data_IF_986558353482
#
_entry.id   IF_986558353482
#
_cell.length_a   1.000
_cell.length_b   1.000
_cell.length_c   1.000
_cell.angle_alpha   90.00
_cell.angle_beta   90.00
_cell.angle_gamma   90.00
#
_symmetry.space_group_name_H-M   'P 1'
#
loop_
_entity.id
_entity.type
_entity.pdbx_description
1 polymer ?
#
# COMPACT_ATOMS: atom_id res chain seq x y z
N UNK A 1 -3.06 -4.35 12.87
CA UNK A 1 -1.87 -5.49 12.03
C UNK A 1 -1.32 -5.99 12.94
N UNK A 2 -0.89 -6.74 12.65
CA UNK A 2 -0.27 -8.15 13.62
C UNK A 2 1.10 -7.88 14.54
N UNK A 3 1.48 -7.77 15.11
CA UNK A 3 2.67 -7.39 16.14
C UNK A 3 3.74 -7.46 14.97
N UNK A 4 3.97 -9.19 14.23
CA UNK A 4 4.95 -9.17 13.09
C UNK A 4 4.99 -8.45 12.01
N UNK A 5 4.02 -7.59 11.63
CA UNK A 5 3.98 -6.40 10.26
C UNK A 5 4.07 -5.25 10.60
N UNK A 6 4.35 -4.85 12.19
CA UNK A 6 4.54 -3.57 12.24
C UNK A 6 6.05 -3.04 11.97
N UNK A 7 5.96 -1.97 11.25
CA UNK A 7 7.81 -1.10 11.29
C UNK A 7 7.74 -0.60 12.47
N UNK A 8 8.98 -1.10 12.77
CA UNK A 8 9.88 -0.58 14.13
C UNK A 8 10.36 1.11 13.73
N UNK A 9 9.52 2.07 13.24
CA UNK A 9 10.33 3.35 12.83
C UNK A 9 11.41 3.49 13.99
N UNK A 10 11.52 3.25 15.44
CA UNK A 10 12.74 4.14 15.87
C UNK A 10 14.02 3.33 15.36
N UNK A 11 14.01 2.38 14.33
CA UNK A 11 15.06 1.43 13.86
C UNK A 11 15.27 2.00 12.42
N UNK A 12 14.69 2.92 12.16
CA UNK A 12 14.82 3.17 10.61
C UNK A 12 15.41 4.59 10.59
N UNK A 13 16.67 4.77 10.01
CA UNK A 13 17.70 6.00 10.12
C UNK A 13 18.04 6.38 9.13
N UNK A 14 17.94 5.65 7.76
CA UNK A 14 17.97 5.73 5.81
C UNK A 14 16.70 5.48 5.25
N UNK A 15 17.00 6.29 4.08
CA UNK A 15 15.84 5.94 3.39
C UNK A 15 16.34 4.80 2.92
N UNK A 16 17.12 3.98 2.67
CA UNK A 16 17.56 2.59 2.15
C UNK A 16 16.59 1.30 3.33
N UNK A 17 16.97 2.18 4.77
CA UNK A 17 16.37 0.93 5.60
C UNK A 17 14.22 1.24 5.34
N UNK A 18 14.34 2.71 5.19
CA UNK A 18 13.05 2.49 4.78
C UNK A 18 11.89 2.11 3.98
N UNK A 19 13.43 1.84 2.68
CA UNK A 19 12.71 0.97 1.77
C UNK A 19 12.58 -0.45 1.76
N UNK A 20 13.59 -0.57 2.71
CA UNK A 20 13.80 -2.34 2.97
C UNK A 20 12.58 -2.70 4.11
N UNK A 21 12.02 -1.72 5.00
CA UNK A 21 10.78 -1.72 6.16
C UNK A 21 9.95 -1.91 5.00
N UNK A 22 9.08 -1.30 3.65
CA UNK A 22 8.08 -1.18 3.22
C UNK A 22 7.89 -1.87 1.85
N UNK A 23 9.55 -2.59 1.64
CA UNK A 23 8.98 -4.04 0.87
C UNK A 23 8.80 -5.17 1.64
N UNK A 24 9.23 -5.30 2.73
CA UNK A 24 8.95 -6.79 4.14
C UNK A 24 7.21 -5.96 4.35
N UNK A 25 6.69 -5.08 4.51
CA UNK A 25 5.37 -4.91 5.18
C UNK A 25 4.82 -5.46 3.36
N UNK A 26 4.85 -5.17 2.31
CA UNK A 26 4.54 -4.96 1.12
C UNK A 26 4.21 -6.87 0.77
N UNK A 27 5.31 -7.07 0.84
CA UNK A 27 5.50 -8.88 0.91
C UNK A 27 4.66 -9.50 1.84
N UNK A 28 4.38 -9.02 2.65
CA UNK A 28 3.83 -10.08 3.88
C UNK A 28 2.44 -9.40 3.44
N UNK A 29 1.18 -8.59 2.70
CA UNK A 29 0.55 -8.11 2.21
C UNK A 29 -0.40 -9.24 1.42
N UNK A 30 1.02 -9.42 0.12
CA UNK A 30 1.08 -10.29 -1.15
C UNK A 30 0.94 -11.56 -0.37
N UNK A 31 1.92 -11.79 0.64
CA UNK A 31 1.48 -13.43 0.94
C UNK A 31 0.46 -13.92 1.98
N UNK A 32 -0.30 -12.69 2.42
CA UNK A 32 -1.56 -12.90 3.57
C UNK A 32 -3.08 -12.81 2.16
N UNK A 33 -2.58 -11.85 1.41
CA UNK A 33 -4.36 -11.73 1.19
C UNK A 33 -4.07 -12.22 -0.97
N UNK A 34 -2.78 -12.98 -1.31
CA UNK A 34 -2.76 -13.00 -2.74
C UNK A 34 -2.48 -11.54 -3.40
N UNK A 35 -2.18 -12.00 -4.31
CA UNK A 35 -0.94 -10.40 -5.37
C UNK A 35 -2.85 -9.14 -5.49
N UNK A 36 -2.37 -8.35 -4.37
CA UNK A 36 -3.15 -7.51 -4.14
C UNK A 36 -4.13 -6.73 -5.39
N UNK A 37 -5.70 -6.97 -4.95
CA UNK A 37 -6.29 -6.49 -5.64
C UNK A 37 -6.97 -5.38 -5.94
N UNK A 38 -6.38 -4.09 -4.78
CA UNK A 38 -6.80 -2.84 -4.71
C UNK A 38 -6.62 -2.25 -3.52
N UNK A 39 -6.35 -0.95 -3.52
CA UNK A 39 -6.06 -0.43 -2.20
C UNK A 39 -6.07 1.25 -2.37
N UNK A 40 -6.91 1.82 -1.54
CA UNK A 40 -6.91 3.45 -1.73
C UNK A 40 -6.11 3.98 -0.27
N UNK A 41 -5.23 4.74 -0.66
CA UNK A 41 -4.34 5.59 0.00
C UNK A 41 -4.53 7.25 -0.07
N UNK A 42 -4.31 7.56 1.15
CA UNK A 42 -4.52 9.36 1.09
C UNK A 42 -3.22 9.62 2.00
N UNK A 43 -1.99 10.53 1.11
CA UNK A 43 -1.34 11.14 1.43
C UNK A 43 -0.89 12.59 1.10
N UNK A 44 -0.89 12.77 2.33
CA UNK A 44 -0.72 15.04 2.21
C UNK A 44 -2.50 15.71 1.66
N UNK A 45 -3.13 14.93 1.77
CA UNK A 45 -4.37 15.51 1.30
C UNK A 45 -4.43 14.86 -0.02
N UNK A 46 -3.65 14.21 -0.76
CA UNK A 46 -4.22 13.85 -1.94
C UNK A 46 -4.14 12.06 -2.18
N UNK A 47 -5.19 11.75 -2.71
CA UNK A 47 -5.62 10.49 -2.81
C UNK A 47 -4.86 9.77 -4.15
N UNK A 48 -3.99 8.35 -3.71
CA UNK A 48 -3.46 7.65 -4.59
C UNK A 48 -4.13 6.47 -4.53
N UNK A 49 -5.15 5.59 -5.92
CA UNK A 49 -5.73 4.50 -5.90
C UNK A 49 -4.34 3.19 -6.42
N UNK A 50 -4.33 2.12 -6.17
CA UNK A 50 -3.78 0.85 -6.97
C UNK A 50 -4.28 -0.14 -6.66
N UNK A 51 -4.30 -1.23 -7.81
CA UNK A 51 -5.03 -2.14 -7.99
C UNK A 51 -4.37 -2.73 -8.87
N UNK A 52 -4.15 -4.13 -9.27
CA UNK A 52 -4.09 -5.14 -10.28
C UNK A 52 -5.25 -5.54 -11.07
N UNK A 53 -6.52 -5.00 -10.26
CA UNK A 53 -7.55 -4.95 -10.84
C UNK A 53 -8.54 -4.28 -11.98
N UNK A 54 -8.21 -3.60 -13.20
CA UNK A 54 -8.13 -2.62 -13.98
C UNK A 54 -10.06 -2.57 -14.49
N UNK A 55 -10.58 -3.40 -13.80
CA UNK A 55 -12.11 -3.50 -13.81
C UNK A 55 -12.21 -2.47 -12.34
N UNK A 56 -11.98 -2.70 -11.47
CA UNK A 56 -11.81 -1.65 -10.10
C UNK A 56 -11.27 -0.33 -10.45
N UNK A 57 -10.09 -0.58 -11.13
CA UNK A 57 -9.75 1.07 -11.23
C UNK A 57 -10.52 1.55 -12.08
N UNK A 58 -11.13 1.37 -13.11
CA UNK A 58 -12.59 2.02 -13.91
C UNK A 58 -13.15 2.48 -13.59
N UNK A 59 -14.00 1.67 -12.59
CA UNK A 59 -15.14 1.65 -11.32
C UNK A 59 -15.25 2.91 -10.68
N UNK A 60 -13.65 2.66 -10.20
CA UNK A 60 -12.82 4.01 -8.97
C UNK A 60 -13.14 5.13 -9.40
N UNK A 61 -12.10 5.32 -10.69
CA UNK A 61 -11.72 6.67 -11.68
C UNK A 61 -13.57 6.70 -12.17
N UNK A 62 -14.10 6.51 -12.53
CA UNK A 62 -15.48 6.55 -13.18
C UNK A 62 -16.75 7.65 -11.82
N UNK A 63 -16.45 7.13 -10.71
CA UNK A 63 -17.17 7.81 -9.56
C UNK A 63 -16.94 8.95 -8.80
N UNK A 64 -15.11 9.38 -9.56
CA UNK A 64 -15.00 10.32 -8.87
C UNK A 64 -15.41 11.86 -9.84
N UNK A 65 -15.51 12.71 -8.99
CA UNK A 65 -16.32 14.26 -9.82
C UNK A 65 -15.41 14.81 -10.51
N UNK A 66 -15.48 15.23 -11.61
CA UNK A 66 -14.62 15.64 -12.47
C UNK A 66 -14.14 17.50 -12.26
#
# INVERSE_FOLDING_TARGET
MPKEYAIDWSKVTTVAQARAEHMKFVASVRSREGVVSGYILRIEGQLFACSNNAAWLRDFYGKLPG
#
